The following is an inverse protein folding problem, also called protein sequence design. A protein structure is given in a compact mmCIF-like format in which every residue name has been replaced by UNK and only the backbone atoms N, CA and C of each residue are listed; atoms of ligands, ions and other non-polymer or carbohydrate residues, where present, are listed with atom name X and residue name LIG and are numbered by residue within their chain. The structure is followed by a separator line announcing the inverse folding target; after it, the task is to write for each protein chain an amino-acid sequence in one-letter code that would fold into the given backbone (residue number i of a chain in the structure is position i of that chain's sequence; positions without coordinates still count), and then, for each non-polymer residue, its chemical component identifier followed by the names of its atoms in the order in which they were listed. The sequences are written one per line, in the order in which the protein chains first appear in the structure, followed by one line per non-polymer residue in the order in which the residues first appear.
data_IF_860676734736
#
_entry.id   IF_860676734736
#
_cell.length_a   1.000
_cell.length_b   1.000
_cell.length_c   1.000
_cell.angle_alpha   90.00
_cell.angle_beta   90.00
_cell.angle_gamma   90.00
#
_symmetry.space_group_name_H-M   'P 1'
#
loop_
_entity.id
_entity.type
_entity.pdbx_description
1 polymer ?
#
# COMPACT_ATOMS: atom_id res chain seq x y z
N UNK A 1 25.66 -14.33 -23.32
CA UNK A 1 24.31 -14.39 -23.26
C UNK A 1 23.72 -12.78 -23.18
N UNK A 2 23.55 -12.48 -22.38
CA UNK A 2 23.36 -10.93 -22.19
C UNK A 2 23.72 -9.95 -23.43
N UNK A 3 25.18 -9.95 -23.41
CA UNK A 3 25.91 -9.17 -24.80
C UNK A 3 25.25 -9.37 -25.76
N UNK A 4 24.96 -10.87 -25.96
CA UNK A 4 24.42 -10.90 -27.41
C UNK A 4 23.51 -11.09 -27.86
N UNK A 5 22.41 -11.16 -27.10
CA UNK A 5 20.72 -11.07 -26.92
C UNK A 5 19.81 -9.55 -26.53
N UNK A 6 20.42 -8.80 -25.28
CA UNK A 6 19.74 -7.92 -24.70
C UNK A 6 20.74 -6.58 -24.83
N UNK A 7 21.94 -6.52 -24.67
CA UNK A 7 22.42 -5.01 -24.71
C UNK A 7 24.30 -5.09 -25.21
N UNK A 8 24.67 -4.19 -26.17
CA UNK A 8 26.63 -4.61 -26.19
C UNK A 8 27.07 -3.91 -24.30
N UNK A 9 26.30 -2.75 -24.02
CA UNK A 9 26.65 -2.11 -22.80
C UNK A 9 26.31 -2.86 -21.49
N UNK A 10 27.02 -3.85 -21.07
CA UNK A 10 26.76 -4.66 -19.43
C UNK A 10 27.92 -4.08 -19.10
N UNK A 11 26.63 -3.32 -17.90
CA UNK A 11 28.04 -2.92 -16.72
C UNK A 11 28.39 -3.86 -15.83
N UNK A 12 29.37 -4.28 -15.49
CA UNK A 12 30.12 -5.12 -14.61
C UNK A 12 30.50 -4.79 -13.57
N UNK A 13 30.20 -3.45 -13.35
CA UNK A 13 31.27 -2.40 -11.81
C UNK A 13 31.14 -3.59 -10.03
N UNK A 14 29.39 -4.22 -10.57
CA UNK A 14 29.01 -4.51 -9.40
C UNK A 14 28.87 -6.47 -9.28
N UNK A 15 29.22 -6.49 -8.08
CA UNK A 15 29.21 -8.02 -8.19
C UNK A 15 28.01 -8.66 -8.09
N UNK A 16 27.39 -9.42 -9.42
CA UNK A 16 26.42 -10.23 -9.99
C UNK A 16 25.92 -10.74 -8.60
N UNK A 17 26.48 -11.39 -7.39
CA UNK A 17 25.97 -12.21 -6.33
C UNK A 17 25.30 -11.41 -5.57
N UNK A 18 25.87 -9.97 -5.01
CA UNK A 18 25.31 -8.94 -4.34
C UNK A 18 24.08 -7.64 -4.86
N UNK A 19 24.21 -8.07 -6.41
CA UNK A 19 23.59 -6.97 -7.29
C UNK A 19 21.99 -7.03 -6.56
N UNK A 20 21.61 -8.11 -6.63
CA UNK A 20 20.11 -8.17 -6.12
C UNK A 20 19.65 -7.75 -4.56
N UNK A 21 20.69 -8.16 -3.58
CA UNK A 21 20.21 -7.48 -2.22
C UNK A 21 20.86 -6.22 -2.23
N UNK A 22 21.39 -5.57 -2.84
CA UNK A 22 22.08 -4.26 -2.89
C UNK A 22 20.85 -3.12 -3.64
N UNK A 23 19.97 -3.97 -4.94
CA UNK A 23 18.67 -3.26 -5.51
C UNK A 23 17.93 -3.22 -4.15
N UNK A 24 17.82 -4.19 -3.66
CA UNK A 24 16.86 -4.53 -2.46
C UNK A 24 16.80 -3.78 -1.27
N UNK A 25 17.92 -3.41 -0.96
CA UNK A 25 18.29 -2.63 -0.18
C UNK A 25 18.06 -1.14 -0.13
N UNK A 26 18.29 -0.74 -1.47
CA UNK A 26 17.88 0.30 -1.89
C UNK A 26 16.28 0.75 -2.29
N UNK A 27 16.06 -0.25 -2.72
CA UNK A 27 14.35 -0.25 -3.17
C UNK A 27 13.56 0.02 -1.39
N UNK A 28 14.34 -0.92 -0.19
CA UNK A 28 13.83 -0.26 1.17
C UNK A 28 14.05 0.72 1.85
N UNK A 29 15.07 1.54 1.25
CA UNK A 29 15.01 2.63 1.67
C UNK A 29 14.28 3.71 0.98
N UNK A 30 13.74 3.41 0.08
CA UNK A 30 12.77 4.12 -0.46
C UNK A 30 11.41 3.80 0.21
N UNK A 31 10.92 3.11 0.86
CA UNK A 31 10.11 2.58 1.32
C UNK A 31 9.73 3.07 2.72
N UNK A 32 8.78 4.23 3.34
CA UNK A 32 8.73 4.62 4.43
C UNK A 32 8.17 3.70 5.71
N UNK A 33 9.22 2.93 5.70
CA UNK A 33 8.89 2.20 6.97
C UNK A 33 7.90 2.62 7.90
N UNK A 34 6.65 1.55 7.97
CA UNK A 34 5.30 2.04 9.01
C UNK A 34 6.25 2.38 10.47
N UNK A 35 7.22 3.40 10.47
CA UNK A 35 7.28 3.76 12.02
C UNK A 35 5.92 3.98 13.17
N UNK A 36 6.06 3.22 13.96
CA UNK A 36 5.17 2.89 14.74
C UNK A 36 4.70 4.52 15.48
N UNK A 37 4.15 5.30 14.93
CA UNK A 37 3.41 7.00 15.56
C UNK A 37 3.59 6.70 17.08
N UNK A 38 2.81 5.81 17.44
CA UNK A 38 2.17 5.60 18.82
C UNK A 38 3.78 5.66 19.71
N UNK A 39 5.13 5.12 19.12
CA UNK A 39 6.12 4.90 19.86
C UNK A 39 6.58 6.84 19.48
N UNK A 40 6.82 7.07 18.38
CA UNK A 40 7.36 8.46 18.72
C UNK A 40 6.80 9.80 19.37
N UNK A 41 5.31 9.59 19.35
CA UNK A 41 4.57 10.17 20.54
C UNK A 41 5.08 9.55 21.87
N UNK A 42 5.20 8.45 22.00
CA UNK A 42 5.36 7.91 23.69
C UNK A 42 6.88 8.55 24.29
N UNK A 43 8.22 8.71 22.92
CA UNK A 43 8.98 9.29 23.19
C UNK A 43 9.54 10.53 23.58
N UNK A 44 8.36 11.70 22.26
CA UNK A 44 8.91 12.95 22.32
C UNK A 44 8.00 13.31 23.51
N UNK A 45 8.78 14.48 24.22
CA UNK A 45 8.86 15.10 25.36
C UNK A 45 8.06 16.51 24.92
N UNK A 46 8.30 16.88 23.87
CA UNK A 46 7.96 18.09 23.24
C UNK A 46 6.10 17.83 21.99
N UNK A 47 5.51 18.56 21.85
CA UNK A 47 4.59 18.97 20.75
C UNK A 47 5.02 18.84 19.38
N UNK A 48 5.61 17.54 18.85
CA UNK A 48 5.93 17.11 17.39
C UNK A 48 4.68 17.75 16.41
N UNK A 49 5.28 18.09 15.37
CA UNK A 49 3.90 18.81 14.84
C UNK A 49 4.43 17.71 13.29
N UNK A 50 3.33 16.85 13.15
CA UNK A 50 3.25 15.92 11.95
C UNK A 50 3.02 17.07 10.54
N UNK A 51 3.56 16.09 9.98
CA UNK A 51 3.42 16.62 8.16
C UNK A 51 3.20 15.96 7.60
N UNK A 52 2.69 16.13 6.82
CA UNK A 52 2.15 15.26 5.38
C UNK A 52 3.42 15.23 4.03
N UNK A 53 4.26 14.75 3.85
CA UNK A 53 5.60 14.77 2.57
C UNK A 53 5.02 14.28 1.80
N UNK A 54 4.45 14.60 0.48
CA UNK A 54 4.51 13.72 -0.42
C UNK A 54 5.16 14.26 -1.83
N UNK A 55 6.08 13.21 -2.18
CA UNK A 55 7.00 13.16 -3.49
C UNK A 55 7.06 11.62 -4.09
N UNK A 56 7.94 11.74 -5.05
CA UNK A 56 8.69 10.73 -6.32
C UNK A 56 9.59 10.00 -5.50
N UNK A 57 9.80 9.01 -4.71
CA UNK A 57 10.96 8.15 -4.16
C UNK A 57 11.95 7.69 -5.26
N UNK A 58 12.18 7.73 -6.40
CA UNK A 58 12.79 7.53 -7.56
C UNK A 58 12.48 8.93 -8.62
N UNK A 59 13.50 8.90 -9.38
CA UNK A 59 13.48 9.93 -10.31
C UNK A 59 14.60 9.44 -11.69
N UNK A 60 14.37 10.01 -12.72
CA UNK A 60 15.54 10.49 -13.80
C UNK A 60 15.87 11.53 -13.67
N UNK A 61 14.80 12.66 -13.48
CA UNK A 61 15.06 13.78 -13.85
C UNK A 61 16.25 15.14 -12.59
N UNK A 62 16.43 15.64 -12.96
CA UNK A 62 17.54 16.59 -12.28
C UNK A 62 16.72 17.51 -10.79
N UNK A 63 15.63 17.51 -11.00
CA UNK A 63 14.60 17.69 -9.83
C UNK A 63 13.55 17.45 -9.92
N UNK A 64 12.91 17.21 -8.38
CA UNK A 64 11.39 16.51 -8.24
C UNK A 64 10.46 17.56 -7.46
N UNK A 65 9.51 17.90 -7.45
CA UNK A 65 8.53 18.59 -7.03
C UNK A 65 7.88 17.83 -5.66
N UNK A 66 8.32 18.19 -4.12
CA UNK A 66 7.80 18.04 -3.01
C UNK A 66 6.67 18.87 -2.40
N UNK A 67 5.84 18.07 -2.74
CA UNK A 67 4.66 18.69 -1.37
C UNK A 67 4.74 18.67 0.37
N UNK A 68 4.37 19.49 0.67
CA UNK A 68 4.21 19.07 2.48
C UNK A 68 3.13 20.58 2.80
N UNK A 69 2.68 19.54 3.54
CA UNK A 69 1.62 20.07 4.46
C UNK A 69 1.21 19.68 5.90
N UNK A 70 0.89 20.40 6.90
CA UNK A 70 0.64 20.11 8.26
C UNK A 70 -0.66 19.19 8.17
N UNK A 71 0.08 17.65 8.86
CA UNK A 71 -1.02 16.98 9.06
C UNK A 71 -2.24 17.79 10.85
N UNK A 72 -2.80 18.12 10.69
CA UNK A 72 -3.57 18.43 11.61
C UNK A 72 -4.60 17.23 12.66
N UNK A 73 -4.71 16.29 12.37
CA UNK A 73 -5.41 15.26 12.57
C UNK A 73 -4.48 14.27 13.66
N UNK A 74 -3.27 13.99 13.39
CA UNK A 74 -1.79 13.80 14.38
C UNK A 74 -1.36 14.40 14.44
N UNK A 75 -1.59 15.53 14.61
CA UNK A 75 -0.54 16.51 15.26
C UNK A 75 -1.37 17.19 16.30
N UNK A 76 -3.26 17.05 16.39
CA UNK A 76 -4.12 17.17 17.36
C UNK A 76 -4.16 18.43 17.42
N UNK A 77 -4.95 19.11 18.71
CA UNK A 77 -5.16 20.42 19.27
C UNK A 77 -3.99 21.35 19.33
N UNK A 78 -3.24 21.37 19.40
CA UNK A 78 -1.76 21.89 19.47
C UNK A 78 -1.16 22.39 18.43
N UNK A 79 -2.33 22.06 16.95
CA UNK A 79 -1.15 22.14 15.61
C UNK A 79 -0.99 23.69 15.04
N UNK A 80 0.23 24.18 14.90
CA UNK A 80 0.25 25.03 14.51
C UNK A 80 -0.25 25.77 13.23
N UNK A 81 -1.25 26.59 12.64
CA UNK A 81 -1.48 27.21 11.58
C UNK A 81 -1.17 26.83 10.18
N UNK A 82 0.45 27.25 10.58
CA UNK A 82 1.50 27.69 10.14
C UNK A 82 2.84 27.27 10.68
N UNK A 83 3.57 27.02 9.55
CA UNK A 83 5.11 26.92 9.65
C UNK A 83 5.42 27.69 8.63
N UNK A 84 7.18 27.77 8.87
CA UNK A 84 8.16 28.35 7.68
C UNK A 84 8.93 26.59 7.42
N UNK A 85 9.16 26.28 6.40
CA UNK A 85 9.64 25.26 6.11
C UNK A 85 10.87 25.44 5.32
N UNK A 86 12.00 24.67 5.18
CA UNK A 86 12.92 24.97 4.54
C UNK A 86 13.46 22.94 4.03
N UNK A 87 13.71 23.02 2.91
CA UNK A 87 14.41 21.65 2.84
C UNK A 87 16.20 21.50 2.23
N UNK A 88 16.74 20.92 3.62
CA UNK A 88 18.31 21.18 2.74
C UNK A 88 18.59 19.58 2.81
N UNK A 89 19.09 19.63 1.28
CA UNK A 89 19.91 17.81 1.24
C UNK A 89 21.33 17.77 1.76
N UNK A 90 21.15 16.60 2.37
CA UNK A 90 22.11 16.01 3.69
C UNK A 90 23.79 16.26 3.32
N UNK A 91 24.07 16.25 2.25
CA UNK A 91 26.15 16.95 1.31
C UNK A 91 25.64 18.16 1.81
N UNK A 92 24.87 18.87 2.01
CA UNK A 92 24.90 20.58 2.75
C UNK A 92 24.94 21.86 1.32
N UNK A 93 25.37 20.87 0.41
CA UNK A 93 25.34 22.03 -0.97
C UNK A 93 24.07 22.37 -1.53
N UNK A 94 22.82 21.64 -1.04
CA UNK A 94 21.83 22.55 -1.68
C UNK A 94 21.09 22.83 0.09
N UNK A 95 20.15 23.64 -0.56
CA UNK A 95 18.81 24.08 0.50
C UNK A 95 17.85 24.65 -0.54
N UNK A 96 16.67 24.60 0.01
CA UNK A 96 15.47 25.55 -0.85
C UNK A 96 15.27 27.04 0.12
N UNK A 97 14.60 28.07 -0.52
CA UNK A 97 13.86 29.27 -0.19
C UNK A 97 13.02 28.35 1.22
N UNK A 98 12.85 29.07 2.32
CA UNK A 98 11.91 29.16 3.31
C UNK A 98 10.59 29.48 2.65
N UNK A 99 9.61 28.60 2.57
CA UNK A 99 7.98 28.73 2.22
C UNK A 99 7.17 28.54 3.19
N UNK A 100 6.19 29.35 3.32
CA UNK A 100 5.21 28.71 4.53
C UNK A 100 4.41 27.85 4.04
N UNK A 101 3.70 26.77 4.81
CA UNK A 101 3.32 26.06 4.92
C UNK A 101 1.94 26.10 6.05
N UNK A 102 1.07 25.86 5.36
CA UNK A 102 -0.17 25.24 6.65
C UNK A 102 -0.77 23.75 6.21
N UNK A 103 -2.06 23.89 6.24
CA UNK A 103 -3.12 22.55 6.30
C UNK A 103 -3.11 22.17 4.35
N UNK A 104 -3.42 23.66 4.08
CA UNK A 104 -3.64 22.87 2.14
C UNK A 104 -2.55 23.06 1.63
N UNK A 105 -1.02 23.13 2.28
CA UNK A 105 0.45 22.73 1.89
C UNK A 105 1.24 23.76 0.79
N UNK A 106 2.01 23.64 0.76
CA UNK A 106 2.87 24.05 -0.58
C UNK A 106 3.77 23.00 -1.02
N UNK A 107 4.64 23.47 -2.34
CA UNK A 107 5.42 22.52 -3.17
C UNK A 107 6.54 23.55 -3.19
N UNK A 108 7.52 22.58 -2.98
CA UNK A 108 9.23 22.83 -3.15
C UNK A 108 9.92 21.98 -4.46
N UNK A 109 10.27 22.31 -5.04
CA UNK A 109 11.06 21.75 -6.23
C UNK A 109 12.78 21.69 -5.65
N UNK A 110 13.05 20.60 -5.26
CA UNK A 110 13.76 19.30 -4.85
C UNK A 110 15.33 19.19 -6.04
N UNK A 111 16.54 19.57 -5.81
CA UNK A 111 17.06 19.42 -6.68
C UNK A 111 17.93 18.35 -6.19
N UNK A 112 18.47 17.18 -7.47
CA UNK A 112 19.18 15.85 -7.21
C UNK A 112 20.27 16.13 -7.97
N UNK A 113 21.26 15.02 -7.30
CA UNK A 113 22.34 14.75 -7.67
C UNK A 113 22.21 13.38 -8.35
N UNK A 114 22.84 13.40 -10.10
CA UNK A 114 22.34 12.62 -10.67
C UNK A 114 23.10 10.93 -10.20
N UNK A 115 22.59 10.25 -10.56
CA UNK A 115 22.77 8.80 -10.06
C UNK A 115 23.23 8.55 -8.56
N UNK A 116 22.52 9.23 -7.58
CA UNK A 116 22.82 8.69 -6.55
C UNK A 116 21.41 8.76 -5.44
N UNK A 117 21.51 8.29 -4.38
CA UNK A 117 20.44 8.66 -3.69
C UNK A 117 20.18 10.21 -3.09
N UNK A 118 19.27 10.69 -2.98
CA UNK A 118 19.53 12.28 -2.45
C UNK A 118 18.57 12.51 -1.10
N UNK A 119 18.94 12.44 0.07
CA UNK A 119 18.31 12.15 1.74
C UNK A 119 18.18 14.10 1.60
N UNK A 120 17.18 14.63 1.92
CA UNK A 120 16.75 15.91 2.11
C UNK A 120 16.19 16.13 3.66
N UNK A 121 16.62 16.82 4.85
CA UNK A 121 16.40 17.07 6.04
C UNK A 121 15.72 18.40 6.16
N UNK A 122 14.00 18.20 6.55
CA UNK A 122 13.23 19.13 6.34
C UNK A 122 13.34 20.16 7.80
N UNK A 123 13.36 21.25 7.95
CA UNK A 123 13.45 22.26 8.86
C UNK A 123 12.46 22.70 9.08
N UNK A 124 11.46 23.38 10.30
CA UNK A 124 10.50 23.85 10.30
C UNK A 124 11.29 24.76 11.49
N UNK A 125 9.86 26.04 11.22
CA UNK A 125 10.28 27.00 12.14
C UNK A 125 9.23 27.80 12.17
N UNK A 126 8.56 28.35 13.30
CA UNK A 126 7.63 29.09 13.87
C UNK A 126 7.49 30.26 13.19
N UNK A 127 6.43 30.97 13.74
CA UNK A 127 6.32 32.44 13.14
C UNK A 127 7.36 33.17 13.85
N UNK A 128 7.82 33.01 14.90
CA UNK A 128 9.16 33.77 15.98
C UNK A 128 10.35 33.23 14.97
N UNK A 129 10.33 32.17 14.17
CA UNK A 129 11.55 32.07 13.94
C UNK A 129 12.49 31.02 14.55
N UNK A 130 11.51 30.19 15.80
CA UNK A 130 12.38 29.04 16.55
C UNK A 130 12.00 27.94 15.86
N UNK A 131 13.08 26.91 15.80
CA UNK A 131 12.77 25.93 15.34
C UNK A 131 11.62 24.89 16.00
N UNK A 132 11.07 24.27 15.37
CA UNK A 132 10.15 23.57 15.46
C UNK A 132 9.96 21.74 15.82
N UNK A 133 10.07 21.02 16.24
CA UNK A 133 10.29 19.47 15.71
C UNK A 133 8.95 18.51 15.31
N UNK A 134 9.45 18.17 14.25
CA UNK A 134 8.68 17.57 13.43
C UNK A 134 8.72 16.36 12.98
N UNK A 135 7.93 15.71 12.51
CA UNK A 135 7.72 14.27 11.98
C UNK A 135 7.09 14.28 11.06
N UNK A 136 7.20 13.46 9.29
CA UNK A 136 9.03 13.45 9.33
C UNK A 136 9.80 14.39 9.34
N UNK A 137 11.35 13.93 9.60
CA UNK A 137 12.24 15.45 9.78
C UNK A 137 13.16 14.95 8.52
N UNK A 138 12.98 13.50 7.43
CA UNK A 138 14.13 13.36 6.52
C UNK A 138 13.10 12.75 5.68
N UNK A 139 13.61 12.66 4.09
CA UNK A 139 13.33 11.43 3.19
C UNK A 139 14.11 11.66 2.24
N UNK A 140 14.03 10.53 1.63
CA UNK A 140 15.05 10.34 0.17
C UNK A 140 14.34 10.20 -0.91
N UNK A 141 14.89 10.57 -2.15
CA UNK A 141 14.95 10.79 -3.36
C UNK A 141 15.87 9.74 -4.25
N UNK A 142 16.07 8.99 -4.66
CA UNK A 142 17.14 8.14 -5.75
C UNK A 142 16.65 9.01 -7.01
N UNK A 143 17.78 9.05 -7.35
CA UNK A 143 18.14 9.67 -8.76
C UNK A 143 18.39 8.91 -9.76
N UNK A 144 18.28 8.75 -11.25
CA UNK A 144 18.91 7.93 -11.87
C UNK A 144 18.38 6.80 -12.12
N UNK A 145 17.20 6.04 -11.25
CA UNK A 145 16.39 5.45 -11.81
C UNK A 145 15.21 5.17 -11.02
N UNK A 146 14.31 5.07 -12.69
CA UNK A 146 12.86 5.09 -12.05
C UNK A 146 12.25 3.37 -12.21
N UNK A 147 12.16 3.08 -10.65
CA UNK A 147 11.81 1.94 -10.32
C UNK A 147 9.97 2.02 -11.03
N UNK A 148 9.78 1.89 -12.11
CA UNK A 148 7.81 1.62 -12.19
C UNK A 148 7.47 0.81 -11.57
N UNK A 149 6.47 0.81 -10.63
CA UNK A 149 5.66 0.42 -10.17
C UNK A 149 5.60 -0.74 -10.59
N UNK A 150 5.55 -2.18 -9.42
CA UNK A 150 5.69 -3.57 -10.07
C UNK A 150 4.02 -3.69 -10.72
N UNK A 151 3.78 -4.36 -11.64
CA UNK A 151 2.77 -4.75 -12.17
C UNK A 151 2.24 -6.37 -11.46
N UNK A 152 0.73 -6.01 -11.40
CA UNK A 152 0.14 -7.36 -10.93
C UNK A 152 0.26 -8.79 -11.75
N UNK A 153 1.16 -9.61 -11.18
CA UNK A 153 1.53 -10.96 -12.25
C UNK A 153 0.25 -11.50 -12.54
N UNK A 154 -0.75 -11.44 -11.80
CA UNK A 154 -2.07 -12.24 -11.99
C UNK A 154 -3.12 -11.39 -11.63
N UNK A 155 -4.66 -12.19 -12.21
CA UNK A 155 -5.81 -11.56 -11.70
C UNK A 155 -5.93 -11.79 -10.37
N UNK A 156 -6.42 -10.81 -9.57
CA UNK A 156 -6.65 -11.23 -8.49
C UNK A 156 -8.21 -11.49 -8.10
N UNK A 157 -9.06 -12.03 -7.83
CA UNK A 157 -10.33 -12.42 -8.03
C UNK A 157 -10.89 -13.08 -6.29
N UNK A 158 -12.29 -13.20 -6.53
CA UNK A 158 -12.66 -14.51 -5.67
C UNK A 158 -13.76 -15.14 -6.26
N UNK A 159 -14.18 -16.41 -5.18
CA UNK A 159 -15.17 -17.34 -5.19
C UNK A 159 -16.79 -16.36 -4.92
N UNK A 160 -17.03 -16.90 -5.90
CA UNK A 160 -18.66 -16.61 -5.59
C UNK A 160 -19.40 -17.75 -6.14
N UNK A 161 -20.31 -17.92 -5.22
CA UNK A 161 -21.57 -19.31 -5.49
C UNK A 161 -22.07 -18.90 -6.88
N UNK A 162 -22.45 -19.89 -7.72
CA UNK A 162 -23.24 -19.44 -9.00
C UNK A 162 -24.12 -20.77 -8.75
N UNK A 163 -25.68 -20.09 -8.91
CA UNK A 163 -27.09 -21.02 -8.54
C UNK A 163 -27.08 -22.02 -9.47
N UNK A 164 -26.39 -21.65 -11.16
CA UNK A 164 -26.79 -22.68 -12.31
C UNK A 164 -25.72 -23.15 -12.04
N UNK A 165 -24.31 -23.50 -12.01
CA UNK A 165 -23.77 -24.74 -11.75
C UNK A 165 -23.62 -25.21 -10.60
N UNK A 166 -24.02 -24.42 -9.58
CA UNK A 166 -24.47 -24.54 -8.08
C UNK A 166 -23.26 -25.14 -7.67
N UNK A 167 -21.70 -24.33 -7.76
CA UNK A 167 -20.15 -24.15 -7.44
C UNK A 167 -19.86 -23.20 -7.07
N UNK A 168 -18.68 -22.78 -6.82
CA UNK A 168 -17.96 -21.53 -6.65
C UNK A 168 -17.20 -21.35 -7.75
N UNK A 169 -17.80 -20.14 -8.25
CA UNK A 169 -17.08 -19.87 -9.59
C UNK A 169 -15.95 -19.15 -9.25
N UNK A 170 -14.74 -18.25 -9.92
CA UNK A 170 -14.04 -17.12 -10.59
C UNK A 170 -14.77 -15.93 -10.80
N UNK A 171 -14.52 -14.64 -9.79
CA UNK A 171 -14.89 -13.54 -10.15
C UNK A 171 -13.94 -12.56 -10.18
N UNK A 172 -13.28 -12.07 -11.14
CA UNK A 172 -11.89 -11.26 -10.92
C UNK A 172 -12.67 -10.04 -10.31
N UNK A 173 -11.73 -9.44 -9.61
CA UNK A 173 -11.82 -8.12 -8.79
C UNK A 173 -11.44 -7.13 -9.74
N UNK A 174 -12.51 -6.03 -10.32
CA UNK A 174 -12.35 -5.03 -11.32
C UNK A 174 -11.54 -3.98 -10.66
N UNK A 175 -10.05 -3.81 -10.99
CA UNK A 175 -9.03 -3.15 -10.65
C UNK A 175 -7.71 -3.80 -10.40
N UNK A 176 -8.22 -4.88 -10.57
CA UNK A 176 -7.19 -5.88 -9.57
C UNK A 176 -6.31 -7.02 -10.90
N UNK A 177 -6.95 -6.70 -11.80
CA UNK A 177 -6.33 -7.03 -13.56
C UNK A 177 -5.08 -7.18 -13.75
N UNK A 178 -4.24 -8.31 -14.37
CA UNK A 178 -3.22 -8.85 -14.49
C UNK A 178 -2.37 -7.37 -14.95
N UNK A 179 -0.99 -7.06 -15.06
CA UNK A 179 -0.25 -5.74 -15.65
C UNK A 179 -0.83 -4.68 -15.15
N UNK A 180 -1.91 -4.18 -13.96
CA UNK A 180 -2.50 -3.52 -12.72
C UNK A 180 -0.83 -3.00 -12.44
N UNK A 181 -0.77 -1.72 -12.48
CA UNK A 181 0.90 -0.86 -11.56
C UNK A 181 0.10 -1.18 -10.55
N UNK A 182 1.04 -1.40 -9.11
CA UNK A 182 0.81 -0.95 -8.16
C UNK A 182 1.29 0.17 -6.96
N UNK A 183 0.82 0.92 -6.25
CA UNK A 183 -0.43 0.29 -5.58
C UNK A 183 -2.07 0.32 -6.35
N UNK A 184 -3.03 -0.73 -6.09
CA UNK A 184 -3.59 -0.93 -7.03
C UNK A 184 -5.44 -1.41 -6.02
N UNK A 185 -6.65 -0.37 -6.33
CA UNK A 185 -7.62 -1.18 -5.51
C UNK A 185 -8.69 -1.44 -6.80
N UNK A 186 -9.26 -2.40 -6.01
CA UNK A 186 -10.48 -3.32 -7.09
C UNK A 186 -11.43 -3.29 -6.00
N UNK A 187 -12.74 -3.12 -6.70
CA UNK A 187 -14.26 -3.88 -5.94
C UNK A 187 -14.63 -4.18 -6.65
N UNK A 188 -15.81 -4.86 -5.27
CA UNK A 188 -16.29 -5.97 -6.13
C UNK A 188 -17.83 -5.58 -5.47
N UNK A 189 -18.44 -5.02 -6.43
CA UNK A 189 -20.19 -4.34 -5.77
C UNK A 189 -21.17 -5.33 -5.81
N UNK A 190 -22.62 -5.23 -5.20
CA UNK A 190 -23.71 -6.03 -4.88
C UNK A 190 -23.44 -7.58 -5.01
N UNK A 191 -22.71 -7.86 -4.08
CA UNK A 191 -22.77 -9.23 -3.34
C UNK A 191 -23.44 -9.10 -2.13
N UNK A 192 -24.24 -10.52 -1.86
CA UNK A 192 -24.98 -10.36 0.03
C UNK A 192 -24.59 -11.48 0.49
N UNK A 193 -24.57 -11.67 1.74
CA UNK A 193 -24.89 -12.16 2.75
C UNK A 193 -25.62 -13.51 2.32
N UNK A 194 -24.50 -14.70 3.13
CA UNK A 194 -25.38 -15.85 2.66
C UNK A 194 -26.17 -16.21 3.71
N UNK A 195 -25.59 -16.03 5.48
CA UNK A 195 -26.25 -15.76 6.54
C UNK A 195 -26.22 -14.74 7.13
N UNK A 196 -26.98 -14.64 8.37
CA UNK A 196 -27.08 -13.11 9.31
C UNK A 196 -25.80 -13.52 9.69
N UNK A 197 -24.96 -12.10 10.67
CA UNK A 197 -24.01 -11.90 11.14
C UNK A 197 -24.53 -11.40 12.65
N UNK A 198 -24.63 -12.63 13.52
CA UNK A 198 -25.04 -11.65 15.10
C UNK A 198 -24.44 -11.11 15.59
N UNK A 199 -23.92 -10.08 16.45
CA UNK A 199 -22.56 -9.74 17.14
C UNK A 199 -22.78 -10.65 18.10
N UNK A 200 -21.23 -10.98 18.40
CA UNK A 200 -20.82 -11.53 19.91
C UNK A 200 -20.79 -13.18 19.29
N UNK A 201 -21.01 -13.65 17.91
CA UNK A 201 -21.76 -14.95 17.38
C UNK A 201 -20.48 -15.90 16.77
N UNK A 202 -19.56 -16.24 17.40
CA UNK A 202 -18.15 -16.37 16.70
C UNK A 202 -18.17 -17.66 15.41
N UNK A 203 -19.44 -18.53 15.83
CA UNK A 203 -19.96 -19.50 14.38
C UNK A 203 -20.78 -19.15 13.57
N UNK A 204 -21.08 -17.38 13.53
CA UNK A 204 -22.07 -17.21 11.79
C UNK A 204 -20.17 -16.24 11.62
N UNK A 205 -20.49 -16.46 9.92
CA UNK A 205 -19.35 -16.63 9.43
C UNK A 205 -19.51 -16.21 7.61
N UNK A 206 -19.01 -14.89 7.84
CA UNK A 206 -18.71 -14.65 5.63
C UNK A 206 -17.48 -14.82 5.62
N UNK A 207 -17.69 -15.78 4.75
CA UNK A 207 -15.68 -16.43 3.78
C UNK A 207 -15.96 -15.85 3.03
N UNK A 208 -15.07 -15.36 2.02
CA UNK A 208 -14.24 -14.55 1.51
C UNK A 208 -12.90 -15.03 0.66
N UNK A 209 -13.11 -16.22 0.25
CA UNK A 209 -12.01 -16.89 -0.39
C UNK A 209 -11.28 -16.04 -1.62
N UNK A 210 -9.74 -15.08 -1.43
CA UNK A 210 -9.26 -14.97 -2.79
C UNK A 210 -8.44 -15.88 -3.10
N UNK A 211 -8.35 -15.58 -4.85
CA UNK A 211 -7.40 -16.61 -5.89
C UNK A 211 -6.81 -15.34 -6.50
N UNK A 212 -5.78 -16.40 -7.09
CA UNK A 212 -4.90 -15.42 -8.05
C UNK A 212 -5.14 -16.67 -9.10
N UNK A 213 -5.82 -16.01 -10.40
CA UNK A 213 -6.40 -16.78 -11.68
C UNK A 213 -5.75 -16.31 -12.93
N UNK A 214 -6.01 -16.90 -13.88
CA UNK A 214 -5.41 -16.45 -15.36
C UNK A 214 -6.53 -15.41 -15.64
N UNK A 215 -5.98 -14.89 -16.81
CA UNK A 215 -7.13 -13.91 -17.77
C UNK A 215 -8.64 -14.45 -17.92
N UNK A 216 -8.25 -16.30 -18.71
CA UNK A 216 -9.74 -16.96 -18.52
C UNK A 216 -10.02 -17.35 -17.72
N UNK A 217 -10.12 -16.97 -16.66
CA UNK A 217 -10.32 -17.63 -15.37
C UNK A 217 -11.80 -17.49 -14.62
N UNK A 218 -12.41 -16.56 -15.60
CA UNK A 218 -13.99 -15.64 -15.22
C UNK A 218 -14.92 -16.59 -15.37
N UNK A 219 -15.70 -16.97 -14.47
CA UNK A 219 -16.76 -17.71 -14.17
C UNK A 219 -16.32 -19.35 -14.63
N UNK A 220 -15.14 -19.43 -14.58
CA UNK A 220 -14.75 -21.18 -14.29
C UNK A 220 -14.61 -21.52 -12.50
N UNK A 221 -14.33 -22.78 -12.46
CA UNK A 221 -14.38 -22.98 -11.05
C UNK A 221 -13.00 -22.63 -10.28
N UNK A 222 -13.82 -21.53 -9.29
CA UNK A 222 -12.57 -20.97 -8.13
C UNK A 222 -11.90 -21.62 -7.96
N UNK A 223 -11.98 -22.92 -7.76
CA UNK A 223 -10.82 -23.75 -6.84
C UNK A 223 -9.82 -24.64 -7.96
N UNK A 224 -10.13 -24.03 -9.13
CA UNK A 224 -8.76 -24.45 -10.30
C UNK A 224 -7.67 -23.27 -10.28
N UNK A 225 -8.00 -22.42 -9.47
CA UNK A 225 -7.07 -21.03 -9.26
C UNK A 225 -6.25 -21.24 -8.35
N UNK A 226 -5.05 -20.57 -8.15
CA UNK A 226 -4.40 -20.88 -6.76
C UNK A 226 -5.20 -19.61 -5.50
N UNK A 227 -5.56 -20.18 -4.57
CA UNK A 227 -6.13 -19.68 -3.23
C UNK A 227 -4.67 -18.76 -2.71
N UNK A 228 -4.95 -17.79 -2.41
CA UNK A 228 -4.17 -17.09 -2.36
C UNK A 228 -4.11 -16.42 -0.57
N UNK A 229 -5.74 -16.49 -0.04
CA UNK A 229 -5.84 -16.40 1.34
C UNK A 229 -7.26 -16.56 1.54
N UNK A 230 -8.06 -16.43 2.84
CA UNK A 230 -9.48 -17.00 3.13
C UNK A 230 -9.73 -15.57 3.88
N UNK A 231 -10.11 -14.48 3.34
CA UNK A 231 -10.53 -13.74 4.70
C UNK A 231 -12.49 -13.83 5.14
N UNK A 232 -12.20 -14.19 6.55
CA UNK A 232 -12.82 -14.34 7.57
C UNK A 232 -13.77 -13.04 8.27
N UNK A 233 -15.38 -13.04 8.09
CA UNK A 233 -15.53 -11.88 8.87
C UNK A 233 -16.55 -12.90 9.87
N UNK A 234 -16.56 -12.84 11.23
CA UNK A 234 -17.28 -13.53 11.85
C UNK A 234 -18.05 -12.43 13.00
N UNK A 235 -19.78 -12.66 13.40
CA UNK A 235 -20.30 -12.04 14.70
C UNK A 235 -19.52 -11.38 15.63
N UNK A 236 -18.00 -11.80 15.72
CA UNK A 236 -17.23 -11.05 16.68
C UNK A 236 -16.82 -9.92 16.28
N UNK A 237 -16.53 -9.78 14.68
CA UNK A 237 -15.93 -8.66 13.97
C UNK A 237 -16.89 -7.55 13.78
N UNK A 238 -18.60 -7.33 14.22
CA UNK A 238 -19.79 -6.86 13.92
C UNK A 238 -20.00 -6.68 14.97
N UNK A 239 -20.44 -5.23 15.18
CA UNK A 239 -20.98 -4.40 16.67
C UNK A 239 -22.95 -4.67 16.45
N UNK A 240 -22.91 -4.61 14.79
CA UNK A 240 -24.90 -4.78 15.03
C UNK A 240 -25.35 -6.28 13.64
N UNK A 241 -26.25 -6.88 14.12
CA UNK A 241 -26.95 -7.36 13.28
C UNK A 241 -26.78 -7.13 11.69
N UNK A 242 -25.99 -8.07 11.18
CA UNK A 242 -26.31 -8.29 9.97
C UNK A 242 -27.23 -9.15 9.81
N UNK A 243 -28.13 -8.78 8.29
CA UNK A 243 -29.41 -10.05 8.21
C UNK A 243 -29.00 -10.71 7.06
N UNK A 244 -29.17 -11.71 7.07
CA UNK A 244 -29.14 -12.31 5.67
C UNK A 244 -29.46 -11.93 4.19
N UNK A 245 -28.91 -11.79 2.72
CA UNK A 245 -28.86 -11.22 1.91
C UNK A 245 -29.24 -9.84 1.89
N UNK A 246 -28.23 -9.62 3.45
CA UNK A 246 -28.47 -7.56 3.40
C UNK A 246 -26.60 -7.53 1.91
N UNK A 247 -27.03 -6.70 1.65
CA UNK A 247 -25.98 -5.87 0.88
C UNK A 247 -24.43 -6.10 1.32
N UNK A 248 -23.36 -6.83 0.45
CA UNK A 248 -21.67 -5.84 0.67
C UNK A 248 -21.42 -5.70 -0.46
N UNK A 249 -20.51 -4.26 -0.30
CA UNK A 249 -19.53 -4.21 -1.02
C UNK A 249 -17.86 -4.44 -0.65
N UNK A 250 -17.43 -5.08 -1.41
CA UNK A 250 -15.67 -5.75 -1.45
C UNK A 250 -15.07 -4.51 -2.03
N UNK A 251 -13.81 -4.14 -0.77
CA UNK A 251 -12.65 -3.39 -1.81
C UNK A 251 -11.51 -4.12 -0.96
N UNK A 252 -10.64 -4.33 -1.96
CA UNK A 252 -9.34 -5.39 -1.89
C UNK A 252 -8.54 -3.82 -2.48
N UNK A 253 -7.29 -3.55 -1.26
CA UNK A 253 -6.23 -2.62 -1.43
C UNK A 253 -5.04 -3.74 -1.69
N UNK A 254 -4.31 -3.40 -2.24
CA UNK A 254 -2.76 -3.95 -2.80
C UNK A 254 -1.94 -3.23 -2.62
N UNK A 255 -0.39 -2.69 -2.00
CA UNK A 255 0.05 -1.91 -2.10
C UNK A 255 1.28 -2.26 -3.08
N UNK A 256 2.13 -1.00 -2.63
CA UNK A 256 3.74 -1.25 -3.73
C UNK A 256 4.36 -2.49 -2.97
N UNK A 257 4.23 -2.87 -2.03
CA UNK A 257 4.93 -4.31 -1.59
C UNK A 257 4.06 -5.59 -1.83
N UNK A 258 3.17 -5.84 -2.81
CA UNK A 258 2.07 -6.92 -2.67
C UNK A 258 1.45 -6.93 -1.33
N UNK A 259 1.54 -6.17 -0.14
CA UNK A 259 0.26 -6.17 0.80
C UNK A 259 -0.86 -6.51 0.31
N UNK A 260 -2.02 -6.81 1.06
CA UNK A 260 -3.03 -6.94 0.70
C UNK A 260 -3.76 -6.91 1.68
N UNK A 261 -5.02 -5.98 1.78
CA UNK A 261 -6.10 -5.32 2.42
C UNK A 261 -7.37 -5.54 2.11
N UNK A 262 -8.33 -6.18 2.35
CA UNK A 262 -9.87 -6.12 2.58
C UNK A 262 -10.77 -5.39 3.49
N UNK A 263 -11.58 -4.82 2.26
CA UNK A 263 -12.74 -3.84 3.30
C UNK A 263 -13.78 -4.29 3.01
N UNK A 264 -14.72 -4.71 3.76
CA UNK A 264 -16.03 -5.49 3.79
C UNK A 264 -17.24 -4.62 4.59
N UNK A 265 -17.63 -3.77 3.06
CA UNK A 265 -18.41 -2.85 3.76
C UNK A 265 -20.14 -3.24 3.65
N UNK A 266 -21.34 -3.15 4.75
CA UNK A 266 -22.65 -3.70 4.98
C UNK A 266 -22.86 -2.24 5.09
N UNK A 267 -24.01 -1.30 3.79
CA UNK A 267 -24.25 -0.50 3.63
C UNK A 267 -25.74 -0.43 4.38
N UNK A 268 -26.44 -1.67 5.07
CA UNK A 268 -27.25 -1.87 6.06
C UNK A 268 -27.18 -1.07 6.94
N UNK A 269 -26.14 -1.65 7.57
CA UNK A 269 -25.70 -0.96 8.88
C UNK A 269 -24.96 -0.02 8.77
N UNK A 270 -24.18 0.60 7.80
CA UNK A 270 -23.51 1.95 7.73
C UNK A 270 -21.63 1.64 8.31
N UNK A 271 -21.56 -0.14 8.20
CA UNK A 271 -19.99 -0.41 8.86
C UNK A 271 -19.60 -1.52 8.03
N UNK A 272 -18.09 -0.97 8.35
CA UNK A 272 -17.19 -1.36 7.16
C UNK A 272 -15.89 -2.57 8.33
N UNK A 273 -15.52 -3.87 8.27
CA UNK A 273 -14.94 -4.57 8.52
C UNK A 273 -13.63 -4.64 7.65
N UNK A 274 -12.48 -4.53 8.16
CA UNK A 274 -11.10 -4.16 7.91
C UNK A 274 -10.25 -5.49 8.23
N UNK A 275 -9.58 -6.42 6.93
CA UNK A 275 -8.63 -7.23 7.47
C UNK A 275 -7.57 -7.82 6.52
N UNK A 276 -6.50 -7.61 6.86
CA UNK A 276 -5.43 -8.01 6.56
C UNK A 276 -5.36 -9.39 5.90
N UNK A 277 -4.72 -10.22 4.90
CA UNK A 277 -4.61 -10.68 4.22
C UNK A 277 -3.58 -12.09 4.42
N UNK A 278 -3.76 -12.78 4.89
CA UNK A 278 -2.69 -13.91 4.93
C UNK A 278 -1.80 -14.53 4.07
N UNK A 279 -0.82 -14.14 3.07
CA UNK A 279 -0.62 -14.74 2.01
C UNK A 279 0.53 -15.22 2.99
N UNK A 280 0.81 -15.77 3.31
CA UNK A 280 1.65 -16.85 4.34
C UNK A 280 1.84 -18.14 4.17
N UNK A 281 -0.05 -18.32 3.96
CA UNK A 281 -0.74 -19.82 3.55
C UNK A 281 -1.08 -19.96 2.03
N UNK A 282 -0.05 -19.79 1.57
CA UNK A 282 -0.30 -20.21 -0.47
C UNK A 282 -0.01 -21.30 -0.42
N UNK A 283 -1.39 -22.12 -0.49
CA UNK A 283 -1.62 -23.46 -1.01
C UNK A 283 -0.75 -23.57 -2.15
N UNK A 284 -0.12 -25.02 -2.66
CA UNK A 284 0.80 -25.06 -3.70
C UNK A 284 -0.32 -25.65 -4.71
N UNK A 285 -0.42 -25.80 -5.88
CA UNK A 285 -1.17 -25.71 -7.09
C UNK A 285 -1.34 -27.52 -7.30
N UNK A 286 -0.57 -28.22 -6.36
CA UNK A 286 0.21 -29.37 -5.85
C UNK A 286 -1.25 -29.94 -5.12
N UNK A 287 -0.93 -29.15 -3.88
CA UNK A 287 -2.03 -29.48 -3.14
C UNK A 287 -3.39 -29.52 -3.49
N UNK A 288 -4.00 -28.62 -4.60
CA UNK A 288 -5.45 -28.10 -4.96
C UNK A 288 -5.01 -29.33 -6.18
N UNK A 289 -4.47 -30.31 -6.54
CA UNK A 289 -4.70 -31.22 -7.69
C UNK A 289 -4.80 -32.93 -6.54
N UNK A 290 -4.32 -32.65 -5.51
CA UNK A 290 -4.34 -33.80 -4.48
C UNK A 290 -5.87 -34.23 -4.35
N UNK A 291 -6.82 -33.12 -4.11
CA UNK A 291 -8.16 -33.47 -3.85
C UNK A 291 -9.37 -33.74 -5.01
N UNK A 292 -8.51 -33.02 -6.53
CA UNK A 292 -9.49 -34.06 -7.21
C UNK A 292 -9.43 -35.41 -7.56
N UNK A 293 -8.42 -35.82 -7.32
CA UNK A 293 -8.11 -37.54 -7.46
C UNK A 293 -8.75 -38.41 -6.37
N UNK A 294 -9.17 -37.81 -5.30
CA UNK A 294 -10.13 -38.49 -4.25
C UNK A 294 -11.20 -38.47 -4.60
#
# INVERSE_FOLDING_TARGET
MLKKEVTQNVDTSINPMTAVARGAALYASTIDANINEAEIKKEAKADIVFLQVGYESTSVESSEWVSISIDKEKTGNNSPNELSIELQRADGAWRSDRISVDTNGNVIEAFLLEGKPNTFKVKAYNQQGNAVEIFPSEFTIIQGVKVGAAPLPYNIGIAVYNDIKKRGVFLPVKGLEKNKPLPAVGVVPDRKTTQALRPGVSTDVLSIPVYQGALEAEGKTAALNMQISNVVVTGDDVEQLIPENSNVEITLHVDSSEMMTMEVYFPSVDFTVKKELDLSKRESSEDAISWVNK
#
